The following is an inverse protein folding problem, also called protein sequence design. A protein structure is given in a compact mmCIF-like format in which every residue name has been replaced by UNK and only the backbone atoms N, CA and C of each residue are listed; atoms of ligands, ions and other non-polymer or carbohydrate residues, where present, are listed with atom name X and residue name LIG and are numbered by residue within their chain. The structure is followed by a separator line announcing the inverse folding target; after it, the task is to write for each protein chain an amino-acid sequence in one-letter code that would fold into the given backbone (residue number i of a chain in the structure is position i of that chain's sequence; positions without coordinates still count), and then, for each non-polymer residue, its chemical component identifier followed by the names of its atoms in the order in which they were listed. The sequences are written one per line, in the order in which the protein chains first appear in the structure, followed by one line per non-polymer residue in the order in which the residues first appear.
data_IF_934722346185
#
_entry.id   IF_934722346185
#
_cell.length_a   1.000
_cell.length_b   1.000
_cell.length_c   1.000
_cell.angle_alpha   90.00
_cell.angle_beta   90.00
_cell.angle_gamma   90.00
#
_symmetry.space_group_name_H-M   'P 1'
#
loop_
_entity.id
_entity.type
_entity.pdbx_description
1 polymer ?
#
# COMPACT_ATOMS: atom_id res chain seq x y z
N UNK A 1 7.91 -4.30 -35.10
CA UNK A 1 7.78 -5.25 -34.27
C UNK A 1 7.13 -4.93 -32.61
N UNK A 2 5.83 -4.99 -32.61
CA UNK A 2 4.46 -5.35 -31.64
C UNK A 2 4.95 -4.56 -30.41
N UNK A 3 3.84 -2.88 -30.13
CA UNK A 3 2.39 -2.99 -29.51
C UNK A 3 2.89 -3.43 -28.13
N UNK A 4 2.60 -2.75 -27.11
CA UNK A 4 0.84 -2.25 -26.92
C UNK A 4 0.92 -0.99 -26.31
N UNK A 5 1.26 0.16 -26.73
CA UNK A 5 0.11 1.30 -25.79
C UNK A 5 -0.98 0.96 -24.97
N UNK A 6 -1.02 0.66 -23.75
CA UNK A 6 -2.34 0.34 -23.17
C UNK A 6 -3.43 1.70 -23.12
N UNK A 7 -4.02 1.05 -23.85
CA UNK A 7 -5.44 1.85 -24.10
C UNK A 7 -6.34 0.91 -23.12
N UNK A 8 -7.01 1.88 -22.21
CA UNK A 8 -7.99 0.99 -21.21
C UNK A 8 -9.25 2.33 -21.54
N UNK A 9 -10.51 1.14 -21.98
CA UNK A 9 -11.68 1.38 -22.08
C UNK A 9 -12.83 1.38 -21.02
N UNK A 10 -13.17 2.42 -20.99
CA UNK A 10 -13.99 2.90 -20.03
C UNK A 10 -15.28 1.89 -19.91
N UNK A 11 -15.66 0.75 -19.14
CA UNK A 11 -16.83 0.56 -18.81
C UNK A 11 -17.90 0.65 -17.74
N UNK A 12 -18.29 0.70 -17.21
CA UNK A 12 -18.97 0.85 -16.21
C UNK A 12 -19.11 0.04 -14.75
N UNK A 13 -18.30 0.22 -13.85
CA UNK A 13 -18.61 -0.01 -12.76
C UNK A 13 -19.39 0.78 -11.20
N UNK A 14 -20.67 0.86 -11.21
CA UNK A 14 -21.92 1.43 -10.34
C UNK A 14 -21.43 1.51 -8.75
N UNK A 15 -21.10 3.01 -8.96
CA UNK A 15 -21.34 3.18 -7.34
C UNK A 15 -21.19 3.02 -5.78
N UNK A 16 -20.12 3.39 -5.62
CA UNK A 16 -19.46 3.91 -4.56
C UNK A 16 -18.12 4.02 -4.37
N UNK A 17 -18.06 5.32 -4.77
CA UNK A 17 -16.73 6.10 -4.28
C UNK A 17 -15.29 5.80 -3.56
N UNK A 18 -14.11 4.79 -4.39
CA UNK A 18 -13.20 5.13 -3.71
C UNK A 18 -12.60 5.91 -5.01
N UNK A 19 -12.34 7.20 -5.07
CA UNK A 19 -11.78 7.90 -6.22
C UNK A 19 -10.03 7.63 -6.48
N UNK A 20 -9.95 7.45 -7.71
CA UNK A 20 -9.35 6.81 -8.99
C UNK A 20 -7.50 7.61 -8.22
N UNK A 21 -7.28 6.32 -8.26
CA UNK A 21 -5.67 6.39 -8.09
C UNK A 21 -5.31 6.54 -9.88
N UNK A 22 -4.51 7.67 -9.62
CA UNK A 22 -4.37 8.24 -11.32
C UNK A 22 -2.48 7.60 -11.10
N UNK A 23 -2.19 6.67 -11.79
CA UNK A 23 -0.44 6.40 -12.02
C UNK A 23 -0.15 5.94 -11.35
N UNK A 24 0.18 4.67 -10.45
CA UNK A 24 1.13 3.68 -10.62
C UNK A 24 0.38 2.76 -9.99
N UNK A 25 0.19 1.70 -10.44
CA UNK A 25 -0.27 0.22 -10.12
C UNK A 25 0.61 -0.14 -8.82
N UNK A 26 -0.15 0.26 -8.08
CA UNK A 26 -0.21 -0.72 -6.74
C UNK A 26 -0.88 -2.17 -6.74
N UNK A 27 -0.98 -2.51 -8.17
CA UNK A 27 -1.78 -4.05 -8.50
C UNK A 27 -1.69 -4.71 -7.49
N UNK A 28 -1.19 -4.41 -6.49
CA UNK A 28 -0.94 -5.54 -5.20
C UNK A 28 -1.80 -4.80 -3.79
N UNK A 29 -2.04 -3.84 -3.94
CA UNK A 29 -2.54 -2.82 -2.55
C UNK A 29 -4.30 -2.40 -3.01
N UNK A 30 -5.08 -2.44 -2.27
CA UNK A 30 -6.28 -1.29 -2.31
C UNK A 30 -6.05 -0.05 -0.75
N UNK A 31 -5.67 0.84 -1.47
CA UNK A 31 -5.80 2.34 -0.74
C UNK A 31 -6.94 2.72 -0.35
N UNK A 32 -6.83 2.64 1.06
CA UNK A 32 -8.44 3.30 1.75
C UNK A 32 -7.85 4.32 2.21
N UNK A 33 -6.75 4.95 2.14
CA UNK A 33 -6.73 6.57 2.53
C UNK A 33 -6.92 7.32 1.82
N UNK A 34 -7.40 8.89 1.47
CA UNK A 34 -7.48 9.62 0.52
C UNK A 34 -6.03 9.74 -0.06
N UNK A 35 -5.79 10.21 -1.45
CA UNK A 35 -4.75 10.77 -1.39
C UNK A 35 -4.29 11.56 -1.31
N UNK A 36 -5.31 12.85 -1.12
CA UNK A 36 -5.31 14.00 -1.06
C UNK A 36 -4.40 14.26 0.47
N UNK A 37 -3.69 15.20 0.34
CA UNK A 37 -2.96 14.92 1.62
C UNK A 37 -3.35 16.23 3.25
N UNK A 38 -4.63 17.09 2.31
CA UNK A 38 -5.89 17.93 3.03
C UNK A 38 -6.69 16.98 3.82
N UNK A 39 -6.78 15.72 3.56
CA UNK A 39 -8.13 14.90 3.73
C UNK A 39 -7.60 13.58 4.34
N UNK A 40 -6.17 13.69 5.01
CA UNK A 40 -5.93 12.70 5.57
C UNK A 40 -4.82 13.20 6.81
N UNK A 41 -4.35 13.09 7.80
CA UNK A 41 -3.35 13.00 8.79
C UNK A 41 -2.11 12.65 8.27
N UNK A 42 -0.86 12.00 9.32
CA UNK A 42 -0.08 11.10 9.10
C UNK A 42 -0.36 9.68 8.38
N UNK A 43 -0.96 8.95 8.75
CA UNK A 43 -1.70 7.85 8.76
C UNK A 43 -1.89 7.55 7.46
N UNK A 44 -1.69 6.15 7.04
CA UNK A 44 -2.07 5.55 5.77
C UNK A 44 -2.71 4.41 6.00
N UNK A 45 -3.39 4.01 4.93
CA UNK A 45 -4.07 2.46 5.44
C UNK A 45 -4.64 1.61 4.25
N UNK A 46 -3.62 0.39 3.87
CA UNK A 46 -3.84 -0.05 2.71
C UNK A 46 -4.02 -1.82 2.89
N UNK A 47 -5.06 -2.31 2.08
CA UNK A 47 -5.41 -3.47 2.03
C UNK A 47 -4.87 -4.43 0.84
N UNK A 48 -3.68 -5.55 1.24
CA UNK A 48 -2.86 -6.70 0.07
C UNK A 48 -4.02 -7.08 -0.80
N UNK A 49 -3.41 -7.11 -1.68
CA UNK A 49 -5.26 -8.08 -2.97
C UNK A 49 -4.97 -9.47 -2.72
N UNK A 50 -3.54 -9.72 -3.12
CA UNK A 50 -3.36 -10.88 -3.45
C UNK A 50 -2.65 -11.92 -1.90
N UNK A 51 -2.33 -11.22 -1.14
CA UNK A 51 -1.59 -11.72 0.36
C UNK A 51 -2.45 -11.32 1.41
N UNK A 52 -2.01 -11.65 2.51
CA UNK A 52 -2.74 -11.58 3.93
C UNK A 52 -2.06 -10.55 4.47
N UNK A 53 -2.50 -8.89 4.69
CA UNK A 53 -1.93 -8.29 5.70
C UNK A 53 -1.15 -9.56 7.17
N UNK A 54 -1.76 -10.02 7.30
CA UNK A 54 -1.14 -11.20 8.33
C UNK A 54 0.27 -11.58 8.15
N UNK A 55 0.51 -12.45 6.87
CA UNK A 55 1.80 -13.00 5.96
C UNK A 55 2.72 -11.83 5.64
N UNK A 56 2.73 -10.44 5.67
CA UNK A 56 3.53 -9.41 5.19
C UNK A 56 4.09 -8.62 6.98
N UNK A 57 3.39 -8.88 8.10
CA UNK A 57 3.41 -8.63 9.22
C UNK A 57 4.36 -9.81 9.53
N UNK A 58 4.28 -10.94 9.79
CA UNK A 58 5.52 -12.00 9.93
C UNK A 58 6.77 -11.92 9.01
N UNK A 59 6.55 -11.24 8.23
CA UNK A 59 7.59 -11.17 7.36
C UNK A 59 8.49 -9.98 8.00
N UNK A 60 7.59 -8.43 7.82
CA UNK A 60 8.72 -7.61 8.24
C UNK A 60 9.27 -8.04 10.26
N UNK A 61 8.23 -8.25 10.91
CA UNK A 61 8.49 -8.65 12.41
C UNK A 61 10.08 -9.41 12.43
N UNK A 62 10.62 -10.35 10.93
CA UNK A 62 11.16 -11.31 11.10
C UNK A 62 12.75 -10.25 11.41
N UNK A 63 12.40 -8.87 10.52
CA UNK A 63 13.80 -7.68 10.36
C UNK A 63 13.18 -6.83 11.24
N UNK A 64 12.42 -6.89 12.49
CA UNK A 64 12.45 -5.75 13.20
C UNK A 64 11.83 -4.66 13.34
N UNK A 65 10.21 -5.13 12.00
CA UNK A 65 9.55 -3.93 11.63
C UNK A 65 8.52 -4.70 12.67
N UNK A 66 7.42 -3.74 13.35
CA UNK A 66 6.16 -3.85 13.83
C UNK A 66 5.24 -2.57 13.23
N UNK A 67 4.24 -2.72 12.88
CA UNK A 67 3.63 -2.34 11.90
C UNK A 67 2.25 -3.17 12.87
N UNK A 68 0.78 -1.83 12.82
CA UNK A 68 -0.39 -2.00 13.43
C UNK A 68 -1.48 -2.62 11.68
N UNK A 69 -1.95 -3.71 12.25
CA UNK A 69 -3.05 -4.28 11.37
C UNK A 69 -4.23 -4.69 12.55
N UNK A 70 -5.54 -4.27 11.28
CA UNK A 70 -6.56 -4.56 11.69
C UNK A 70 -7.61 -5.14 10.43
N UNK A 71 -8.38 -6.09 10.90
CA UNK A 71 -9.04 -6.90 9.84
C UNK A 71 -8.69 -6.79 7.90
N UNK A 72 -7.31 -7.21 7.80
CA UNK A 72 -6.78 -7.65 6.74
C UNK A 72 -6.22 -5.64 6.32
N UNK A 73 -6.40 -5.03 7.10
CA UNK A 73 -5.59 -3.76 6.47
C UNK A 73 -4.10 -3.19 7.50
N UNK A 74 -3.31 -3.15 6.81
CA UNK A 74 -1.88 -2.34 7.31
C UNK A 74 -2.46 -1.06 7.74
N UNK A 75 -1.98 -0.52 8.58
CA UNK A 75 -2.50 1.33 9.20
C UNK A 75 -0.38 1.41 9.35
N UNK A 76 0.23 2.22 8.94
CA UNK A 76 1.19 3.23 8.77
C UNK A 76 0.43 4.42 9.38
N UNK A 77 1.01 4.92 10.45
CA UNK A 77 1.34 6.30 10.75
C UNK A 77 2.49 7.13 11.73
N UNK A 78 3.20 7.21 10.74
CA UNK A 78 4.96 7.45 11.17
C UNK A 78 4.64 8.96 12.33
N UNK A 79 4.59 8.54 13.45
CA UNK A 79 4.80 9.53 14.49
C UNK A 79 5.91 10.55 14.45
N UNK A 80 5.35 11.85 14.19
CA UNK A 80 6.59 13.08 13.76
C UNK A 80 7.62 13.34 14.89
N UNK A 81 7.72 12.75 16.18
CA UNK A 81 8.12 12.90 17.07
C UNK A 81 9.22 11.70 17.19
N UNK A 82 8.71 11.14 16.74
CA UNK A 82 9.81 9.36 16.69
C UNK A 82 10.05 8.50 15.46
N UNK A 83 10.12 8.97 14.18
CA UNK A 83 10.02 8.56 12.73
C UNK A 83 11.17 9.83 12.52
N UNK A 84 12.02 9.45 11.59
CA UNK A 84 12.75 10.06 10.75
C UNK A 84 11.89 10.01 9.27
N UNK A 85 12.32 10.50 8.07
CA UNK A 85 12.38 10.13 7.13
C UNK A 85 13.06 9.35 6.33
N UNK A 86 14.13 8.94 7.03
CA UNK A 86 15.02 7.97 6.64
C UNK A 86 14.23 6.60 7.09
N UNK A 87 13.78 6.27 8.70
CA UNK A 87 12.93 5.39 8.91
C UNK A 87 11.37 5.07 7.38
N UNK A 88 11.04 5.65 7.77
CA UNK A 88 9.99 5.63 6.94
C UNK A 88 10.42 5.43 5.45
N UNK A 89 11.58 5.80 4.36
CA UNK A 89 12.23 5.21 3.71
C UNK A 89 12.81 3.79 3.78
N UNK A 90 13.38 3.45 5.06
CA UNK A 90 13.77 1.97 4.91
C UNK A 90 12.25 0.95 5.10
N UNK A 91 11.28 1.38 5.94
CA UNK A 91 9.89 0.89 6.31
C UNK A 91 10.08 0.11 4.66
N UNK A 92 9.34 1.30 3.48
CA UNK A 92 9.04 1.41 2.28
C UNK A 92 9.76 0.13 1.42
N UNK A 93 10.77 0.10 1.21
CA UNK A 93 12.11 -0.22 1.04
C UNK A 93 11.69 -2.10 1.48
N UNK A 94 11.55 -2.17 2.59
CA UNK A 94 11.99 -3.43 3.16
C UNK A 94 10.12 -4.04 3.07
N UNK A 95 9.21 -3.19 2.99
CA UNK A 95 7.48 -3.72 2.32
C UNK A 95 7.74 -4.42 1.13
N UNK A 96 8.30 -3.44 0.27
CA UNK A 96 8.60 -3.79 -1.49
C UNK A 96 9.46 -5.22 -1.10
N UNK A 97 10.36 -5.12 -0.82
CA UNK A 97 11.26 -6.88 -0.69
C UNK A 97 10.27 -7.73 -0.04
N UNK A 98 9.61 -7.82 1.04
CA UNK A 98 8.66 -8.51 1.57
C UNK A 98 7.39 -9.10 0.56
N UNK A 99 7.13 -7.80 0.06
CA UNK A 99 6.05 -8.32 -1.19
C UNK A 99 6.30 -9.13 -2.78
N UNK A 100 7.55 -8.41 -3.04
CA UNK A 100 8.18 -8.92 -3.99
C UNK A 100 8.07 -10.73 -3.64
N UNK A 101 8.83 -11.02 -2.31
CA UNK A 101 9.14 -12.30 -1.65
C UNK A 101 7.68 -12.93 -1.94
N UNK A 102 7.08 -12.64 -1.00
CA UNK A 102 5.46 -13.28 -1.02
C UNK A 102 4.72 -13.56 -2.24
N UNK A 103 4.91 -12.52 -3.53
CA UNK A 103 4.73 -13.08 -4.59
C UNK A 103 4.64 -13.75 -5.80
N UNK A 104 6.22 -13.73 -5.72
CA UNK A 104 7.39 -14.69 -6.65
C UNK A 104 7.13 -16.05 -6.49
#
# INVERSE_FOLDING_TARGET
YLNGGVFVHSNHFNDNHLSRLDDTELCQFALLTPLNPQERCAQLSFRPIDITAQQIHEELEKVGVVIDIHNDIIRVAPAPLYNSFFDIFQFVSLLEEVIITLTT
#
